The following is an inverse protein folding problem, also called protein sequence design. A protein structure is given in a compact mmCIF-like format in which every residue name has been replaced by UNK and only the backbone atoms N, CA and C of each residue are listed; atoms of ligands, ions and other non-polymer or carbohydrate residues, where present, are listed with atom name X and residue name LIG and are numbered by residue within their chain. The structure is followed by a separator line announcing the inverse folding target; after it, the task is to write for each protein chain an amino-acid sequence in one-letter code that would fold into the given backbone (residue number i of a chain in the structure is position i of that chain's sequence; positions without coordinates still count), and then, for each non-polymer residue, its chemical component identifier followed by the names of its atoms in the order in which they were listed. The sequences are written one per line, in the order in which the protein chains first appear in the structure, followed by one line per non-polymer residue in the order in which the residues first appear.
data_IF_619013025669
#
_entry.id   IF_619013025669
#
_cell.length_a   1.000
_cell.length_b   1.000
_cell.length_c   1.000
_cell.angle_alpha   90.00
_cell.angle_beta   90.00
_cell.angle_gamma   90.00
#
_symmetry.space_group_name_H-M   'P 1'
#
loop_
_entity.id
_entity.type
_entity.pdbx_description
1 polymer ?
#
# COMPACT_ATOMS: atom_id res chain seq x y z
N UNK A 1 -2.99 40.14 63.12
CA UNK A 1 -2.01 39.08 62.90
C UNK A 1 -2.79 37.61 62.18
N UNK A 2 -2.36 37.67 61.03
CA UNK A 2 -2.38 36.34 59.75
C UNK A 2 -3.67 35.06 59.71
N UNK A 3 -4.42 35.29 59.71
CA UNK A 3 -5.08 34.81 58.64
C UNK A 3 -4.56 33.23 58.59
N UNK A 4 -4.97 32.10 58.85
CA UNK A 4 -5.18 30.81 58.16
C UNK A 4 -6.42 30.18 58.12
N UNK A 5 -7.19 30.38 56.27
CA UNK A 5 -8.26 29.32 56.21
C UNK A 5 -7.52 28.06 55.68
N UNK A 6 -7.61 26.85 55.98
CA UNK A 6 -7.26 25.86 55.61
C UNK A 6 -8.01 25.28 54.34
N UNK A 7 -7.40 25.70 53.32
CA UNK A 7 -7.58 25.17 51.80
C UNK A 7 -8.48 23.56 51.79
N UNK A 8 -9.27 23.95 50.98
CA UNK A 8 -10.28 23.54 50.24
C UNK A 8 -9.76 23.46 48.83
N UNK A 9 -9.13 22.64 48.19
CA UNK A 9 -8.42 22.27 47.07
C UNK A 9 -8.11 20.74 47.17
N UNK A 10 -9.17 19.61 47.02
CA UNK A 10 -8.04 18.17 46.90
C UNK A 10 -8.54 18.05 44.99
N UNK A 11 -7.32 19.02 44.75
CA UNK A 11 -6.53 19.18 43.14
C UNK A 11 -7.10 17.42 42.64
N UNK A 12 -7.98 17.03 42.18
CA UNK A 12 -7.90 16.04 41.35
C UNK A 12 -7.34 15.99 39.36
N UNK A 13 -6.05 15.72 40.36
CA UNK A 13 -4.76 15.21 38.98
C UNK A 13 -4.23 14.27 38.82
N UNK A 14 -5.14 12.91 38.87
CA UNK A 14 -4.44 11.61 38.54
C UNK A 14 -4.93 11.19 36.81
N UNK A 15 -5.59 12.25 36.36
CA UNK A 15 -5.82 11.19 35.10
C UNK A 15 -5.12 12.63 33.84
N UNK A 16 -4.08 12.23 33.49
CA UNK A 16 -3.49 12.84 31.97
C UNK A 16 -2.19 12.68 31.71
N UNK A 17 -1.83 11.24 32.00
CA UNK A 17 -0.68 10.49 31.42
C UNK A 17 -0.93 9.21 30.52
N UNK A 18 -2.13 9.54 29.67
CA UNK A 18 -2.47 8.69 28.41
C UNK A 18 -1.16 9.39 27.39
N UNK A 19 -0.18 8.44 27.50
CA UNK A 19 0.85 9.14 26.36
C UNK A 19 -0.36 9.30 25.22
N UNK A 20 0.01 10.59 24.62
CA UNK A 20 -0.86 10.91 23.25
C UNK A 20 0.07 10.10 22.07
N UNK A 21 -0.20 8.82 22.13
CA UNK A 21 -0.11 8.27 20.28
C UNK A 21 -0.86 8.98 19.75
N UNK A 22 -0.44 9.58 19.12
CA UNK A 22 -0.90 10.55 18.06
C UNK A 22 -2.01 9.58 17.03
N UNK A 23 -2.86 9.48 17.24
CA UNK A 23 -3.44 8.40 16.10
C UNK A 23 -2.68 8.31 15.05
N UNK A 24 -2.20 7.49 14.21
CA UNK A 24 -1.99 7.35 12.82
C UNK A 24 -3.30 7.34 11.99
N UNK A 25 -3.03 8.51 11.79
CA UNK A 25 -4.34 8.53 10.57
C UNK A 25 -3.86 7.29 9.57
N UNK A 26 -5.13 6.48 9.76
CA UNK A 26 -4.98 5.72 8.71
C UNK A 26 -5.20 5.64 7.48
N UNK A 27 -4.42 5.98 6.47
CA UNK A 27 -4.59 6.35 5.40
C UNK A 27 -4.29 5.23 4.38
N UNK A 28 -5.46 4.85 4.45
CA UNK A 28 -5.27 3.40 3.31
C UNK A 28 -5.51 3.81 1.59
N UNK A 29 -3.95 3.83 1.27
CA UNK A 29 -3.99 4.63 -0.88
C UNK A 29 -5.22 3.67 -0.92
N UNK A 30 -5.46 4.68 -1.99
CA UNK A 30 -6.33 4.46 -3.25
C UNK A 30 -6.11 3.22 -4.00
N UNK A 31 -7.19 1.91 -3.67
CA UNK A 31 -7.16 0.25 -4.55
C UNK A 31 -7.63 1.07 -6.03
N UNK A 32 -6.53 1.22 -7.06
CA UNK A 32 -6.60 1.62 -8.02
C UNK A 32 -6.57 -0.44 -9.31
N UNK A 33 -7.96 -0.46 -10.03
CA UNK A 33 -7.50 -1.78 -10.95
C UNK A 33 -8.02 -1.55 -12.25
N UNK A 34 -6.72 -2.13 -12.40
CA UNK A 34 -5.99 -1.99 -14.08
C UNK A 34 -6.92 -3.64 -14.53
N UNK A 35 -7.78 -3.32 -15.09
CA UNK A 35 -7.92 -4.56 -15.87
C UNK A 35 -7.36 -5.11 -16.80
N UNK A 36 -6.79 -5.98 -16.91
CA UNK A 36 -5.74 -6.78 -18.25
C UNK A 36 -6.22 -7.35 -19.01
N UNK A 37 -6.73 -6.87 -19.93
CA UNK A 37 -7.10 -7.57 -21.62
C UNK A 37 -6.75 -8.92 -21.84
N UNK A 38 -6.84 -9.99 -22.00
CA UNK A 38 -5.85 -11.13 -22.61
C UNK A 38 -5.39 -10.59 -24.03
N UNK A 39 -5.79 -9.89 -24.62
CA UNK A 39 -5.70 -9.12 -26.10
C UNK A 39 -4.79 -8.13 -25.84
N UNK A 40 -3.97 -7.73 -24.48
CA UNK A 40 -2.94 -7.29 -24.65
C UNK A 40 -1.37 -7.83 -24.33
N UNK A 41 -0.66 -7.66 -25.44
CA UNK A 41 0.62 -8.87 -24.87
C UNK A 41 0.89 -8.72 -23.54
N UNK A 42 1.32 -7.55 -22.83
CA UNK A 42 1.89 -7.31 -21.88
C UNK A 42 1.40 -5.94 -21.15
N UNK A 43 1.01 -5.86 -19.64
CA UNK A 43 1.27 -4.40 -19.03
C UNK A 43 2.42 -3.85 -18.57
N UNK A 44 3.27 -2.73 -19.48
CA UNK A 44 4.24 -2.21 -18.74
C UNK A 44 4.24 -1.32 -17.40
N UNK A 45 4.51 -1.48 -16.27
CA UNK A 45 4.70 -0.45 -15.00
C UNK A 45 5.88 -0.26 -14.44
N UNK A 46 5.76 0.97 -14.43
CA UNK A 46 6.80 2.14 -14.49
C UNK A 46 7.16 2.15 -12.90
N UNK A 47 8.16 1.93 -11.96
CA UNK A 47 8.05 2.54 -10.61
C UNK A 47 9.39 2.80 -10.25
N UNK A 48 9.40 4.59 -9.47
CA UNK A 48 10.45 4.90 -9.24
C UNK A 48 11.13 4.43 -8.00
N UNK A 49 10.66 3.72 -7.45
CA UNK A 49 11.37 2.96 -5.97
C UNK A 49 10.32 1.30 -6.15
N UNK A 50 11.05 0.60 -5.32
CA UNK A 50 10.60 -0.85 -5.34
C UNK A 50 9.08 -0.88 -4.96
N UNK A 51 8.83 -2.28 -5.67
CA UNK A 51 7.32 -2.68 -5.47
C UNK A 51 7.17 -4.01 -5.08
N UNK A 52 6.30 -4.25 -4.29
CA UNK A 52 5.92 -5.61 -3.92
C UNK A 52 4.82 -5.81 -4.83
N UNK A 53 4.86 -7.07 -5.46
CA UNK A 53 4.12 -8.06 -6.11
C UNK A 53 3.29 -9.14 -5.73
N UNK A 54 1.93 -8.82 -5.06
CA UNK A 54 1.60 -9.58 -4.77
C UNK A 54 0.51 -10.36 -5.12
N UNK A 55 0.85 -12.20 -5.37
CA UNK A 55 -0.25 -12.79 -5.45
C UNK A 55 -1.66 -12.75 -4.67
N UNK A 56 -2.85 -12.09 -5.00
CA UNK A 56 -3.83 -12.40 -4.21
C UNK A 56 -4.39 -13.76 -4.31
N UNK A 57 -4.49 -14.01 -5.08
CA UNK A 57 -5.32 -15.62 -5.22
C UNK A 57 -4.03 -17.03 -4.17
N UNK A 58 -2.97 -16.36 -4.22
CA UNK A 58 -2.39 -17.36 -3.81
C UNK A 58 -1.28 -17.28 -2.53
N UNK A 59 -1.47 -15.72 -1.96
CA UNK A 59 -1.04 -15.37 -0.95
C UNK A 59 0.63 -14.96 -1.33
N UNK A 60 1.08 -15.67 -2.42
CA UNK A 60 2.85 -15.45 -2.17
C UNK A 60 2.95 -13.87 -2.75
N UNK A 61 4.10 -13.48 -2.84
CA UNK A 61 4.28 -12.24 -3.67
C UNK A 61 5.91 -12.18 -3.71
N UNK A 62 6.53 -10.84 -4.04
CA UNK A 62 7.52 -10.82 -5.00
C UNK A 62 8.08 -9.69 -4.90
N UNK A 63 9.24 -8.83 -4.93
CA UNK A 63 9.65 -7.94 -4.53
C UNK A 63 10.10 -7.36 -5.85
N UNK A 64 9.95 -6.16 -6.84
CA UNK A 64 10.68 -6.12 -7.61
C UNK A 64 11.48 -4.79 -7.42
N UNK A 65 12.79 -4.76 -7.88
CA UNK A 65 13.42 -3.07 -7.36
C UNK A 65 12.90 -1.85 -8.63
N UNK A 66 12.93 -1.34 -8.66
CA UNK A 66 12.97 -0.01 -9.07
C UNK A 66 13.48 -0.13 -10.45
N UNK A 67 11.93 0.15 -11.55
CA UNK A 67 12.56 0.42 -13.18
C UNK A 67 11.10 0.19 -13.69
N UNK A 68 11.47 -0.71 -14.87
CA UNK A 68 9.84 -1.02 -15.94
C UNK A 68 10.10 -2.64 -15.91
N UNK A 69 8.65 -2.67 -15.35
CA UNK A 69 8.15 -4.29 -15.61
C UNK A 69 7.70 -4.73 -16.41
N UNK A 70 7.52 -5.54 -17.45
CA UNK A 70 6.16 -6.04 -18.06
C UNK A 70 5.45 -7.48 -17.80
N UNK A 71 4.12 -7.11 -17.38
CA UNK A 71 3.65 -8.37 -16.69
C UNK A 71 3.04 -8.92 -17.99
N UNK A 72 2.91 -10.28 -18.26
CA UNK A 72 2.42 -10.55 -19.45
C UNK A 72 1.31 -11.87 -19.08
N UNK A 73 0.44 -11.94 -19.42
CA UNK A 73 -0.69 -12.81 -18.96
C UNK A 73 -0.29 -14.26 -19.83
N UNK A 74 -0.75 -15.05 -18.77
CA UNK A 74 -0.17 -16.52 -19.13
C UNK A 74 -2.01 -17.38 -18.93
N UNK A 75 -2.00 -18.48 -19.16
CA UNK A 75 -3.06 -19.06 -19.26
C UNK A 75 -3.76 -19.98 -17.75
N UNK A 76 -2.58 -19.74 -17.19
CA UNK A 76 -2.80 -19.73 -15.49
C UNK A 76 -2.37 -18.21 -14.60
N UNK A 77 -2.63 -17.22 -15.17
CA UNK A 77 -1.93 -16.07 -14.85
C UNK A 77 -1.15 -14.99 -15.00
N UNK A 78 -0.04 -14.81 -14.36
CA UNK A 78 0.76 -13.41 -15.42
C UNK A 78 1.76 -13.95 -14.94
N UNK A 79 2.85 -13.59 -15.32
CA UNK A 79 4.78 -13.66 -15.37
C UNK A 79 5.29 -12.26 -15.49
N UNK A 80 6.37 -12.14 -14.33
CA UNK A 80 6.93 -11.02 -14.62
C UNK A 80 8.87 -11.31 -14.45
N UNK A 81 9.29 -11.22 -15.75
CA UNK A 81 10.39 -11.54 -15.20
C UNK A 81 10.88 -12.87 -15.11
N UNK A 82 10.17 -13.61 -15.75
CA UNK A 82 10.30 -15.61 -15.40
C UNK A 82 9.82 -15.77 -14.36
N UNK A 83 9.05 -15.15 -12.72
CA UNK A 83 8.35 -14.94 -12.14
C UNK A 83 7.30 -15.18 -12.49
N UNK A 84 6.13 -16.27 -12.27
CA UNK A 84 5.00 -17.00 -12.15
C UNK A 84 4.32 -16.54 -11.11
N UNK A 85 2.73 -15.19 -11.62
CA UNK A 85 2.00 -14.94 -10.46
C UNK A 85 0.78 -15.31 -10.97
N UNK A 86 -0.47 -15.42 -10.00
CA UNK A 86 -1.76 -16.00 -10.37
C UNK A 86 -2.36 -14.91 -10.96
N UNK A 87 -4.02 -15.43 -11.02
CA UNK A 87 -4.51 -14.05 -11.99
C UNK A 87 -4.73 -12.87 -11.69
N UNK A 88 -4.59 -12.67 -10.09
CA UNK A 88 -4.62 -10.97 -10.03
C UNK A 88 -3.33 -10.63 -8.72
N UNK A 89 -2.90 -9.96 -9.22
CA UNK A 89 -1.52 -9.30 -8.48
C UNK A 89 -1.86 -7.58 -8.20
N UNK A 90 -1.44 -7.48 -6.89
CA UNK A 90 -1.57 -6.25 -6.82
C UNK A 90 -0.16 -5.87 -6.43
N UNK A 91 0.23 -4.64 -6.83
CA UNK A 91 1.21 -3.90 -6.79
C UNK A 91 1.13 -2.54 -6.05
N UNK A 92 1.96 -2.94 -5.08
CA UNK A 92 2.00 -1.85 -4.19
C UNK A 92 3.62 -1.16 -4.20
N UNK A 93 3.99 0.33 -3.76
CA UNK A 93 4.94 0.84 -3.76
C UNK A 93 4.96 1.29 -2.50
N UNK A 94 6.07 1.59 -1.66
CA UNK A 94 6.41 2.62 -0.10
C UNK A 94 6.26 3.63 -0.52
N UNK A 95 6.80 4.00 -1.66
CA UNK A 95 7.28 5.62 -1.82
C UNK A 95 6.56 5.53 -3.31
N UNK A 96 6.04 6.81 -3.89
CA UNK A 96 6.25 7.22 -5.22
C UNK A 96 5.20 6.93 -6.20
N UNK A 97 4.80 6.99 -7.20
CA UNK A 97 3.84 6.81 -8.25
C UNK A 97 3.87 5.47 -8.92
N UNK A 98 2.90 4.75 -9.08
CA UNK A 98 3.08 3.89 -10.20
C UNK A 98 2.53 3.90 -11.30
N UNK A 99 2.99 3.61 -12.85
CA UNK A 99 2.62 3.91 -13.93
C UNK A 99 2.37 2.54 -14.86
N UNK A 100 1.13 2.67 -15.13
CA UNK A 100 0.55 1.61 -16.13
C UNK A 100 0.66 2.07 -17.33
N UNK A 101 1.11 1.48 -18.67
CA UNK A 101 1.26 2.45 -19.97
C UNK A 101 1.47 3.74 -19.89
N UNK A 102 2.46 4.41 -18.97
CA UNK A 102 2.77 5.67 -18.96
C UNK A 102 1.79 6.45 -18.73
N UNK A 103 0.45 6.00 -18.00
CA UNK A 103 -0.35 6.62 -17.10
C UNK A 103 -0.22 6.13 -15.76
N UNK A 104 0.41 7.87 -14.95
CA UNK A 104 0.31 7.62 -13.57
C UNK A 104 -0.77 7.08 -12.64
N UNK A 105 -0.60 6.70 -11.69
CA UNK A 105 -1.73 6.23 -10.45
C UNK A 105 -0.69 6.28 -8.99
N UNK A 106 -1.43 6.67 -8.02
CA UNK A 106 -0.95 7.01 -6.79
C UNK A 106 -1.59 5.56 -6.30
N UNK A 107 -0.71 5.40 -5.03
CA UNK A 107 -1.44 3.82 -4.33
C UNK A 107 -1.38 2.72 -4.95
N UNK A 108 -2.18 1.68 -4.55
CA UNK A 108 -2.01 0.43 -5.48
C UNK A 108 -2.71 -0.23 -6.73
N UNK A 109 -2.10 -0.67 -7.51
CA UNK A 109 -2.41 -0.86 -8.80
C UNK A 109 -2.65 -3.00 -8.63
N UNK A 110 -4.03 -2.83 -8.62
CA UNK A 110 -4.32 -4.35 -8.73
C UNK A 110 -4.83 -5.21 -10.43
N UNK A 111 -3.50 -5.61 -11.33
CA UNK A 111 -3.92 -6.13 -12.31
C UNK A 111 -4.81 -7.35 -12.00
N UNK A 112 -5.39 -7.53 -13.17
CA UNK A 112 -6.25 -8.75 -13.18
C UNK A 112 -6.66 -9.29 -14.54
N UNK A 113 -6.04 -10.63 -14.66
CA UNK A 113 -6.13 -11.23 -16.06
C UNK A 113 -7.62 -11.74 -16.23
N UNK A 114 -8.13 -10.83 -16.89
CA UNK A 114 -9.86 -10.99 -17.64
C UNK A 114 -10.44 -11.17 -18.23
#
# INVERSE_FOLDING_TARGET
MRRVVAAALAVSLVYAVAGARRPALAFEPPLIRVGVAVELPAIRIDAGAPITAADVTRGSSAVLEAGSWAFEPTPSGMVVSGTALGPMVRLTSEKGVLSANGQPYRGVIELRRT
#
